data_IF_039017970853
#
_entry.id   IF_039017970853
#
_cell.length_a   1.000
_cell.length_b   1.000
_cell.length_c   1.000
_cell.angle_alpha   90.00
_cell.angle_beta   90.00
_cell.angle_gamma   90.00
#
_symmetry.space_group_name_H-M   'P 1'
#
loop_
_entity.id
_entity.type
_entity.pdbx_description
1 polymer ?
#
# COMPACT_ATOMS: atom_id res chain seq x y z
N UNK A 1 22.75 0.01 -6.64
CA UNK A 1 22.42 1.30 -6.01
C UNK A 1 20.96 0.34 -5.93
N UNK A 2 20.55 0.62 -4.38
CA UNK A 2 19.18 0.08 -3.69
C UNK A 2 18.32 0.76 -4.17
N UNK A 3 17.26 -0.51 -4.70
CA UNK A 3 15.66 0.51 -5.76
C UNK A 3 14.81 0.88 -4.70
N UNK A 4 14.68 0.17 -3.16
CA UNK A 4 13.73 0.80 -2.30
C UNK A 4 14.45 0.41 -1.50
N UNK A 5 13.91 0.45 -0.41
CA UNK A 5 13.68 0.03 1.38
C UNK A 5 12.12 0.40 1.61
N UNK A 6 11.78 -0.56 3.03
CA UNK A 6 10.33 -0.88 3.11
C UNK A 6 10.29 -1.31 4.43
N UNK A 7 9.39 -0.87 5.15
CA UNK A 7 8.87 -1.52 6.26
C UNK A 7 7.69 -2.44 6.12
N UNK A 8 7.36 -3.68 6.82
CA UNK A 8 6.52 -4.40 7.34
C UNK A 8 5.25 -3.51 8.12
N UNK A 9 4.23 -3.70 7.89
CA UNK A 9 3.55 -3.47 8.71
C UNK A 9 3.30 -3.61 10.49
N UNK A 10 4.01 -2.81 11.33
CA UNK A 10 4.64 -3.50 12.83
C UNK A 10 3.37 -3.94 14.22
N UNK A 11 2.83 -4.82 13.80
CA UNK A 11 1.83 -5.56 14.09
C UNK A 11 1.78 -7.20 14.74
N UNK A 12 1.19 -7.12 15.94
CA UNK A 12 0.97 -8.58 15.21
C UNK A 12 0.04 -9.53 14.51
N UNK A 13 0.64 -10.62 13.80
CA UNK A 13 0.14 -11.05 12.87
C UNK A 13 -1.68 -11.11 13.37
N UNK A 14 -1.75 -12.21 14.30
CA UNK A 14 -3.43 -11.95 14.50
C UNK A 14 -4.00 -11.08 14.97
N UNK A 15 -4.10 -9.66 15.58
CA UNK A 15 -4.49 -8.45 15.13
C UNK A 15 -5.31 -7.82 13.54
N UNK A 16 -4.44 -8.64 12.50
CA UNK A 16 -4.99 -7.99 11.21
C UNK A 16 -5.07 -9.35 10.10
N UNK A 17 -5.28 -10.84 10.79
CA UNK A 17 -5.35 -11.95 9.96
C UNK A 17 -5.91 -12.79 10.82
N UNK A 18 -7.13 -13.52 10.06
CA UNK A 18 -7.64 -15.05 10.97
C UNK A 18 -8.56 -14.50 11.25
N UNK A 19 -9.82 -15.49 12.22
CA UNK A 19 -10.49 -15.31 12.40
C UNK A 19 -11.41 -14.53 13.36
N UNK A 20 -10.43 -13.89 14.28
CA UNK A 20 -10.20 -12.86 15.29
C UNK A 20 -9.80 -11.69 14.99
N UNK A 21 -9.61 -11.16 13.68
CA UNK A 21 -8.92 -10.15 13.22
C UNK A 21 -10.65 -9.32 12.35
N UNK A 22 -10.51 -8.03 13.31
CA UNK A 22 -11.98 -7.65 13.14
C UNK A 22 -11.04 -6.56 12.12
N UNK A 23 -12.46 -6.27 11.14
CA UNK A 23 -12.45 -5.35 9.88
C UNK A 23 -11.91 -4.30 10.52
N UNK A 24 -12.15 -3.01 11.63
CA UNK A 24 -12.38 -2.16 11.98
C UNK A 24 -10.42 -1.62 12.37
N UNK A 25 -9.78 -2.80 13.04
CA UNK A 25 -8.80 -3.28 13.30
C UNK A 25 -8.13 -3.05 12.00
N UNK A 26 -8.06 -3.75 11.17
CA UNK A 26 -7.32 -3.78 9.91
C UNK A 26 -7.58 -2.44 9.10
N UNK A 27 -8.09 -1.93 9.36
CA UNK A 27 -8.65 0.01 9.12
C UNK A 27 -7.49 0.58 9.29
N UNK A 28 -7.74 0.32 10.68
CA UNK A 28 -7.05 0.98 12.28
C UNK A 28 -5.69 1.44 11.55
N UNK A 29 -5.28 0.24 11.48
CA UNK A 29 -3.60 -0.39 10.96
C UNK A 29 -3.12 -0.06 9.76
N UNK A 30 -3.76 -0.06 8.58
CA UNK A 30 -3.81 0.64 7.79
C UNK A 30 -3.88 2.38 7.76
N UNK A 31 -4.55 2.56 8.09
CA UNK A 31 -4.58 4.43 8.57
C UNK A 31 -3.26 4.80 8.97
N UNK A 32 -2.33 3.90 9.61
CA UNK A 32 -1.36 4.33 10.51
C UNK A 32 -0.14 3.61 9.19
N UNK A 33 -0.45 2.96 8.80
CA UNK A 33 0.48 3.02 7.73
C UNK A 33 0.36 4.19 6.73
N UNK A 34 -0.69 4.83 6.31
CA UNK A 34 -0.87 5.95 5.30
C UNK A 34 -0.20 7.24 5.95
N UNK A 35 -0.54 7.24 7.57
CA UNK A 35 -0.31 8.66 8.24
C UNK A 35 1.41 8.44 8.03
N UNK A 36 2.09 7.44 8.35
CA UNK A 36 3.44 7.09 7.96
C UNK A 36 4.08 7.33 6.69
N UNK A 37 3.36 7.08 5.96
CA UNK A 37 3.81 7.52 4.48
C UNK A 37 3.51 9.23 4.10
N UNK A 38 2.15 9.28 4.71
CA UNK A 38 2.21 11.26 4.43
C UNK A 38 3.65 11.63 5.17
N UNK A 39 3.53 11.19 6.00
CA UNK A 39 5.38 12.09 7.03
C UNK A 39 6.28 11.87 5.91
N UNK A 40 6.59 10.50 5.26
CA UNK A 40 7.47 10.69 5.20
C UNK A 40 7.79 11.30 3.33
N UNK A 41 6.86 10.92 3.15
CA UNK A 41 6.42 12.30 1.54
C UNK A 41 6.78 13.61 1.78
N UNK A 42 6.55 13.80 3.09
CA UNK A 42 6.46 15.46 3.39
C UNK A 42 7.78 15.80 3.65
N UNK A 43 8.55 15.08 4.86
CA UNK A 43 9.93 15.02 4.76
C UNK A 43 10.86 15.06 3.95
N UNK A 44 10.26 14.40 2.62
CA UNK A 44 11.46 14.23 1.42
C UNK A 44 12.14 15.52 0.81
N UNK A 45 13.70 15.55 0.93
CA UNK A 45 14.18 16.10 -0.60
C UNK A 45 13.99 15.95 -1.52
N UNK A 46 12.71 15.74 -2.36
CA UNK A 46 12.40 15.69 -3.86
C UNK A 46 13.86 16.47 -4.53
N UNK A 47 14.82 17.17 -4.40
CA UNK A 47 16.26 18.18 -5.18
C UNK A 47 17.04 16.48 -5.21
N UNK A 48 17.27 15.95 -4.06
CA UNK A 48 18.29 14.94 -4.33
C UNK A 48 18.56 13.63 -5.48
N UNK A 49 17.37 13.44 -6.14
CA UNK A 49 17.17 12.49 -6.85
C UNK A 49 15.66 11.68 -7.27
N UNK A 50 15.56 10.56 -7.47
CA UNK A 50 14.35 9.68 -7.60
C UNK A 50 13.81 9.46 -5.99
N UNK A 51 12.59 10.21 -5.68
CA UNK A 51 12.55 9.01 -4.45
C UNK A 51 10.73 9.74 -4.51
N UNK A 52 9.64 8.29 -3.62
CA UNK A 52 8.58 7.94 -3.79
C UNK A 52 8.10 7.27 -3.10
N UNK A 53 7.55 7.58 -1.82
CA UNK A 53 6.90 7.07 -0.90
C UNK A 53 5.47 6.30 -1.66
N UNK A 54 4.87 5.25 -1.04
CA UNK A 54 4.15 4.44 -1.01
C UNK A 54 3.58 3.22 0.17
N UNK A 55 2.69 3.28 0.23
CA UNK A 55 1.97 1.98 1.19
C UNK A 55 1.30 1.00 -0.23
N UNK A 56 1.55 -0.41 -0.46
CA UNK A 56 1.83 -1.38 -0.63
C UNK A 56 0.73 -2.01 0.16
N UNK A 57 -0.11 -2.10 0.17
CA UNK A 57 -1.87 -3.11 0.90
C UNK A 57 -1.84 -4.48 0.20
N UNK A 58 -1.47 -5.38 1.09
CA UNK A 58 -2.30 -6.75 0.32
C UNK A 58 -3.33 -7.18 1.22
N UNK A 59 -4.46 -7.84 0.37
CA UNK A 59 -5.81 -7.88 0.82
C UNK A 59 -5.98 -9.51 0.52
N UNK A 60 -6.88 -10.08 1.39
CA UNK A 60 -6.89 -9.86 3.05
C UNK A 60 -5.82 -9.95 3.91
N UNK A 61 -4.76 -10.35 3.39
CA UNK A 61 -3.40 -10.84 4.18
C UNK A 61 -2.47 -9.24 4.50
N UNK A 62 -3.81 -8.55 5.28
CA UNK A 62 -2.87 -6.89 5.95
C UNK A 62 -1.03 -7.20 6.22
N UNK A 63 -1.12 -8.54 7.28
CA UNK A 63 0.20 -8.24 7.96
C UNK A 63 1.49 -8.33 6.40
N UNK A 64 1.32 -8.75 5.31
CA UNK A 64 2.39 -8.34 4.26
C UNK A 64 2.11 -7.04 3.97
N UNK A 65 0.84 -6.21 4.47
CA UNK A 65 1.33 -4.79 3.82
C UNK A 65 2.66 -4.11 4.50
N UNK A 66 2.80 -3.14 3.60
CA UNK A 66 3.98 -2.12 3.88
C UNK A 66 4.22 -0.85 3.92
N UNK A 67 5.01 0.06 3.95
CA UNK A 67 5.23 1.10 3.91
C UNK A 67 6.58 1.38 2.90
N UNK A 68 6.71 1.79 1.76
CA UNK A 68 7.80 1.61 0.80
C UNK A 68 8.54 2.46 0.25
N UNK A 69 9.95 3.38 0.08
CA UNK A 69 10.15 4.23 -0.47
C UNK A 69 11.13 3.78 -1.74
N UNK A 70 11.09 3.84 -3.07
CA UNK A 70 11.31 3.78 -4.22
C UNK A 70 12.32 4.66 -4.45
N UNK A 71 13.70 4.30 -4.51
CA UNK A 71 14.78 5.46 -5.33
C UNK A 71 14.92 5.00 -6.82
N UNK A 72 14.55 4.25 -7.62
CA UNK A 72 14.37 4.31 -8.62
C UNK A 72 12.64 4.01 -9.63
N UNK A 73 12.62 5.03 -10.43
CA UNK A 73 11.32 4.91 -11.19
C UNK A 73 10.80 3.92 -11.75
N UNK A 74 11.48 3.03 -12.52
CA UNK A 74 11.06 2.23 -13.50
C UNK A 74 10.79 1.06 -12.16
N UNK A 75 11.12 0.94 -11.38
CA UNK A 75 10.92 -0.10 -10.26
C UNK A 75 9.52 -0.02 -9.28
N UNK A 76 9.16 1.69 -9.30
CA UNK A 76 7.53 2.10 -8.77
C UNK A 76 7.07 1.99 -9.54
N UNK A 77 7.41 2.06 -10.84
CA UNK A 77 6.22 2.07 -11.79
C UNK A 77 5.77 0.53 -12.17
N UNK A 78 6.27 -0.41 -11.81
CA UNK A 78 5.80 -1.50 -11.87
C UNK A 78 5.06 -2.20 -10.86
N UNK A 79 4.73 -0.95 -9.28
CA UNK A 79 4.06 -1.35 -9.07
C UNK A 79 2.78 -0.64 -9.00
N UNK A 80 2.49 0.16 -9.61
CA UNK A 80 1.47 1.22 -10.24
C UNK A 80 0.50 0.11 -11.56
N UNK A 81 1.57 0.00 -12.40
CA UNK A 81 1.01 -1.01 -13.81
C UNK A 81 0.59 -0.28 -14.58
N UNK A 82 0.61 -1.25 -15.50
CA UNK A 82 -0.18 -0.14 -16.82
C UNK A 82 -1.73 0.40 -16.62
N UNK A 83 -2.33 -0.81 -15.90
CA UNK A 83 -3.55 -0.14 -16.03
C UNK A 83 -3.79 -0.69 -14.25
N UNK A 84 -4.53 0.10 -13.62
CA UNK A 84 -5.55 0.03 -12.49
C UNK A 84 -6.76 -1.07 -12.56
N UNK A 85 -6.71 -2.12 -12.30
CA UNK A 85 -7.38 -3.20 -12.95
C UNK A 85 -8.33 -3.31 -12.48
N UNK A 86 -8.38 -2.80 -10.68
CA UNK A 86 -9.50 -2.71 -9.91
C UNK A 86 -10.36 -1.44 -10.09
N UNK A 87 -10.09 -0.32 -11.14
CA UNK A 87 -11.06 0.29 -10.88
C UNK A 87 -12.40 -0.14 -11.37
N UNK A 88 -14.01 1.01 -11.25
CA UNK A 88 -13.59 1.79 -9.95
C UNK A 88 -13.53 1.62 -8.30
N UNK A 89 -13.38 0.15 -7.89
CA UNK A 89 -12.83 -0.19 -6.56
C UNK A 89 -11.68 0.90 -5.91
N UNK A 90 -11.99 1.07 -4.90
CA UNK A 90 -10.82 1.92 -3.70
C UNK A 90 -11.16 1.34 -2.62
N UNK A 91 -10.25 0.48 -2.40
CA UNK A 91 -9.79 0.09 -1.03
C UNK A 91 -10.00 1.37 0.21
N UNK A 92 -9.72 2.44 0.13
CA UNK A 92 -9.59 3.29 0.99
C UNK A 92 -11.38 3.93 1.34
N UNK A 93 -11.79 3.82 0.04
CA UNK A 93 -13.77 3.70 0.39
C UNK A 93 -13.79 2.94 0.69
N UNK A 94 -13.69 1.76 1.02
CA UNK A 94 -14.31 0.04 1.50
C UNK A 94 -14.18 0.37 2.91
N UNK A 95 -12.69 0.54 3.08
CA UNK A 95 -12.20 0.81 4.51
C UNK A 95 -12.47 2.12 5.52
N UNK A 96 -13.31 3.32 4.57
CA UNK A 96 -12.77 4.35 5.20
C UNK A 96 -11.57 4.98 5.75
N UNK A 97 -10.92 5.11 4.94
CA UNK A 97 -9.55 5.13 5.06
C UNK A 97 -9.12 6.90 4.52
N UNK A 98 -8.53 7.72 5.31
CA UNK A 98 -8.02 8.79 4.63
C UNK A 98 -6.75 9.10 3.98
N UNK A 99 -6.64 8.88 2.16
CA UNK A 99 -6.05 9.44 1.65
C UNK A 99 -4.84 10.40 1.86
N UNK A 100 -3.64 10.36 2.15
CA UNK A 100 -2.83 11.33 1.73
C UNK A 100 -3.44 12.44 0.09
N UNK A 101 -3.62 14.12 0.23
CA UNK A 101 -4.16 14.60 -1.09
C UNK A 101 -3.23 14.23 -2.30
N UNK A 102 -1.34 14.02 -1.73
CA UNK A 102 -1.23 13.95 -2.82
C UNK A 102 -0.58 12.52 -3.74
N UNK A 103 -2.03 11.49 -3.04
CA UNK A 103 -1.66 10.19 -3.03
C UNK A 103 -2.43 9.60 -4.08
N UNK A 104 -2.02 9.05 -4.83
CA UNK A 104 -3.16 7.89 -5.85
C UNK A 104 -3.24 6.51 -5.17
N UNK A 105 -4.27 6.23 -5.69
CA UNK A 105 -4.69 4.82 -5.71
C UNK A 105 -4.97 3.92 -6.63
N UNK A 106 -3.88 2.80 -6.77
CA UNK A 106 -3.76 1.81 -8.06
C UNK A 106 -4.23 0.20 -7.06
N UNK A 107 -5.27 -0.25 -7.66
CA UNK A 107 -5.61 -1.51 -7.24
C UNK A 107 -5.60 -2.58 -8.27
N UNK A 108 -5.03 -3.85 -8.10
CA UNK A 108 -4.60 -4.70 -9.14
C UNK A 108 -5.21 -6.30 -8.12
N UNK A 109 -6.08 -6.81 -8.98
CA UNK A 109 -6.28 -8.27 -9.31
C UNK A 109 -4.87 -9.16 -9.32
N UNK A 110 -4.74 -10.00 -8.29
CA UNK A 110 -3.06 -10.76 -8.44
C UNK A 110 -3.94 -12.12 -7.80
N UNK A 111 -5.10 -12.55 -7.89
CA UNK A 111 -6.08 -13.62 -7.30
C UNK A 111 -5.31 -15.09 -8.62
N UNK A 112 -4.25 -15.96 -8.25
CA UNK A 112 -4.20 -17.42 -8.69
C UNK A 112 -4.82 -18.34 -8.65
N UNK A 113 -5.31 -19.52 -9.30
CA UNK A 113 -6.21 -20.39 -9.87
C UNK A 113 -6.07 -20.98 -8.33
N UNK A 114 -4.92 -21.28 -8.01
CA UNK A 114 -4.45 -21.76 -6.28
C UNK A 114 -5.27 -20.92 -5.31
N UNK A 115 -5.41 -20.27 -5.14
CA UNK A 115 -5.92 -19.14 -4.11
C UNK A 115 -7.06 -19.66 -3.91
N UNK A 116 -7.05 -20.14 -2.04
CA UNK A 116 -9.00 -19.66 -1.92
C UNK A 116 -10.16 -18.76 -1.64
N UNK A 117 -9.22 -17.50 -1.64
CA UNK A 117 -9.54 -16.46 -1.93
C UNK A 117 -9.03 -15.67 -2.98
N UNK A 118 -10.00 -14.80 -3.42
CA UNK A 118 -9.59 -13.22 -3.59
C UNK A 118 -8.25 -12.40 -3.29
N UNK A 119 -7.37 -11.96 -3.78
CA UNK A 119 -5.85 -11.70 -3.77
C UNK A 119 -5.79 -10.07 -4.65
N UNK A 120 -6.11 -8.90 -3.49
CA UNK A 120 -6.07 -7.97 -4.60
C UNK A 120 -4.70 -6.95 -3.97
N UNK A 121 -4.26 -6.60 -4.59
CA UNK A 121 -2.62 -5.59 -4.07
C UNK A 121 -3.30 -4.22 -4.41
N UNK A 122 -2.81 -3.33 -3.71
CA UNK A 122 -3.13 -1.55 -3.67
C UNK A 122 -2.22 -1.23 -3.37
N UNK A 123 -1.15 -0.35 -4.45
CA UNK A 123 -0.54 0.66 -4.26
C UNK A 123 -1.42 2.08 -3.71
N UNK A 124 -1.35 2.71 -2.97
CA UNK A 124 -1.42 3.88 -2.32
C UNK A 124 -0.06 5.04 -2.36
N UNK A 125 -0.02 5.83 -3.01
CA UNK A 125 1.11 6.69 -2.87
C UNK A 125 1.40 7.64 -3.67
N UNK A 126 2.59 8.49 -3.80
CA UNK A 126 2.77 9.71 -4.72
C UNK A 126 2.33 9.27 -6.31
N UNK A 127 2.04 10.00 -6.71
CA UNK A 127 2.07 9.87 -8.64
C UNK A 127 3.86 9.90 -9.25
N UNK A 128 4.05 8.72 -10.18
CA UNK A 128 5.53 8.65 -10.10
C UNK A 128 6.00 9.26 -10.98
#
# INVERSE_FOLDING_TARGET
>A
MERYTHWKIPVHEALVQGPQARIEVKAFCIQQLLEAASHLSSAADHSQGYYRVACLLVWPWVHQSEITLFYDRDYYLGFLGDTNSLKPERISHALALRTPAQFIEHGHDVTQPDDEVAVQWWCIGEPA
#
